data_IF_930208195756
#
_entry.id   IF_930208195756
#
_cell.length_a   1.000
_cell.length_b   1.000
_cell.length_c   1.000
_cell.angle_alpha   90.00
_cell.angle_beta   90.00
_cell.angle_gamma   90.00
#
_symmetry.space_group_name_H-M   'P 1'
#
loop_
_entity.id
_entity.type
_entity.pdbx_description
1 polymer ?
#
# COMPACT_ATOMS: atom_id res chain seq x y z
N UNK A 1 -36.09 5.43 -13.36
CA UNK A 1 -34.76 5.89 -13.96
C UNK A 1 -34.00 5.22 -12.60
N UNK A 2 -33.55 3.93 -12.60
CA UNK A 2 -32.41 3.84 -11.26
C UNK A 2 -31.44 4.26 -11.73
N UNK A 3 -31.31 5.29 -10.27
CA UNK A 3 -29.56 5.62 -9.87
C UNK A 3 -28.69 4.15 -9.45
N UNK A 4 -27.89 4.10 -10.81
CA UNK A 4 -27.37 2.91 -10.34
C UNK A 4 -26.08 3.57 -9.73
N UNK A 5 -26.08 3.07 -8.45
CA UNK A 5 -24.95 3.38 -7.49
C UNK A 5 -23.54 3.02 -7.74
N UNK A 6 -22.95 3.41 -8.39
CA UNK A 6 -21.06 2.80 -9.16
C UNK A 6 -21.03 1.94 -7.91
N UNK A 7 -20.70 0.87 -7.90
CA UNK A 7 -19.95 -0.34 -6.91
C UNK A 7 -18.14 -0.09 -7.21
N UNK A 8 -17.70 1.20 -6.19
CA UNK A 8 -16.06 1.26 -6.44
C UNK A 8 -15.29 0.21 -5.62
N UNK A 9 -14.52 -0.36 -6.04
CA UNK A 9 -13.30 -1.27 -5.22
C UNK A 9 -11.93 -0.15 -4.96
N UNK A 10 -10.94 -0.71 -4.18
CA UNK A 10 -9.80 -0.13 -3.54
C UNK A 10 -8.84 -1.09 -4.22
N UNK A 11 -7.91 -1.30 -5.46
CA UNK A 11 -6.24 -1.93 -5.30
C UNK A 11 -5.05 -0.76 -4.58
N UNK A 12 -4.95 -1.65 -3.90
CA UNK A 12 -3.72 -1.13 -3.10
C UNK A 12 -2.57 -1.49 -3.72
N UNK A 13 -1.79 -0.66 -4.37
CA UNK A 13 -0.67 -1.46 -5.38
C UNK A 13 0.67 -0.80 -4.57
N UNK A 14 1.26 -1.94 -3.86
CA UNK A 14 2.71 -2.24 -3.08
C UNK A 14 3.81 -2.49 -4.43
N UNK A 15 5.22 -2.01 -4.19
CA UNK A 15 5.88 -2.28 -5.36
C UNK A 15 6.37 -3.99 -4.71
N UNK A 16 6.98 -4.10 -3.26
CA UNK A 16 6.71 -5.94 -3.34
C UNK A 16 8.40 -5.61 -2.12
N UNK A 17 8.19 -6.92 -1.73
CA UNK A 17 9.51 -7.01 -1.16
C UNK A 17 9.76 -8.68 -0.87
N UNK A 18 11.03 -9.35 -0.79
CA UNK A 18 11.05 -10.17 -0.57
C UNK A 18 11.03 -11.06 1.67
N UNK A 19 11.13 -9.37 2.12
CA UNK A 19 11.38 -9.76 3.43
C UNK A 19 9.77 -10.28 3.88
N UNK A 20 9.23 -10.91 4.66
CA UNK A 20 8.17 -11.60 5.06
C UNK A 20 7.69 -10.30 6.53
N UNK A 21 8.05 -9.83 7.00
CA UNK A 21 8.36 -8.78 8.22
C UNK A 21 7.54 -7.49 7.11
N UNK A 22 8.32 -7.20 5.96
CA UNK A 22 7.58 -5.82 5.69
C UNK A 22 6.63 -6.40 4.94
N UNK A 23 6.41 -7.60 3.74
CA UNK A 23 5.02 -7.86 3.60
C UNK A 23 3.99 -8.66 4.37
N UNK A 24 3.77 -8.53 5.98
CA UNK A 24 3.03 -8.33 6.81
C UNK A 24 2.45 -7.06 7.08
N UNK A 25 3.34 -6.07 7.17
CA UNK A 25 3.02 -4.95 7.76
C UNK A 25 2.82 -4.50 6.73
N UNK A 26 2.73 -4.37 5.18
CA UNK A 26 2.08 -3.95 4.11
C UNK A 26 0.42 -4.44 4.36
N UNK A 27 0.10 -6.05 4.58
CA UNK A 27 -1.23 -6.40 5.01
C UNK A 27 -1.88 -5.78 5.94
N UNK A 28 -1.46 -5.19 6.80
CA UNK A 28 -1.49 -5.10 8.10
C UNK A 28 -2.02 -3.13 7.63
N UNK A 29 -1.31 -2.18 7.18
CA UNK A 29 -1.74 -1.56 7.00
C UNK A 29 -2.63 -1.54 5.79
N UNK A 30 -3.19 -2.15 4.90
CA UNK A 30 -4.05 -2.43 4.03
C UNK A 30 -5.27 -2.98 4.79
N UNK A 31 -5.28 -4.17 5.74
CA UNK A 31 -6.10 -4.39 6.40
C UNK A 31 -7.16 -2.74 7.45
N UNK A 32 -6.22 -2.23 8.10
CA UNK A 32 -6.54 -0.91 8.95
C UNK A 32 -7.22 0.08 7.37
N UNK A 33 -6.87 0.06 6.04
CA UNK A 33 -7.05 1.21 5.05
C UNK A 33 -8.85 0.54 4.86
N UNK A 34 -8.67 -0.43 4.71
CA UNK A 34 -10.18 -1.06 4.72
C UNK A 34 -10.99 -0.95 5.85
N UNK A 35 -10.86 -1.16 6.87
CA UNK A 35 -11.43 -0.57 8.33
C UNK A 35 -12.11 0.63 7.93
N UNK A 36 -11.60 1.68 7.23
CA UNK A 36 -11.95 2.69 7.08
C UNK A 36 -12.78 3.27 6.03
N UNK A 37 -12.28 2.74 4.56
CA UNK A 37 -13.04 2.66 3.21
C UNK A 37 -14.36 2.60 2.83
N UNK A 38 -15.13 1.39 3.69
CA UNK A 38 -16.62 1.40 3.56
C UNK A 38 -16.96 0.60 2.27
N UNK A 39 -15.73 0.23 1.25
CA UNK A 39 -15.64 -0.27 0.01
C UNK A 39 -14.83 -1.71 -0.16
N UNK A 40 -15.12 -2.26 -1.17
CA UNK A 40 -14.11 -3.76 -1.05
C UNK A 40 -12.89 -3.08 -1.50
N UNK A 41 -11.51 -3.53 -0.84
CA UNK A 41 -10.30 -3.68 -0.89
C UNK A 41 -9.75 -4.81 -1.02
N UNK A 42 -9.13 -4.66 -2.19
CA UNK A 42 -7.85 -5.63 -2.50
C UNK A 42 -6.20 -5.09 -2.69
N UNK A 43 -5.17 -6.04 -2.02
CA UNK A 43 -3.85 -5.32 -2.28
C UNK A 43 -3.13 -6.37 -3.26
N UNK A 44 -2.11 -5.93 -4.24
CA UNK A 44 -1.34 -6.32 -5.18
C UNK A 44 -0.11 -5.92 -5.29
N UNK A 45 1.03 -6.49 -5.22
CA UNK A 45 2.35 -6.22 -5.73
C UNK A 45 2.90 -6.30 -6.73
N UNK A 46 3.41 -5.12 -7.75
CA UNK A 46 4.33 -4.87 -8.30
C UNK A 46 5.08 -6.00 -8.92
N UNK A 47 5.62 -6.25 -7.91
CA UNK A 47 6.86 -7.49 -7.93
C UNK A 47 7.37 -8.08 -7.20
N UNK A 48 8.42 -9.31 -6.52
CA UNK A 48 8.54 -9.86 -6.04
C UNK A 48 8.24 -10.38 -4.74
N UNK A 49 6.42 -10.20 -4.35
CA UNK A 49 5.65 -10.22 -3.59
C UNK A 49 4.00 -10.86 -4.39
N UNK A 50 3.68 -11.62 -3.35
CA UNK A 50 2.03 -12.30 -3.39
C UNK A 50 1.25 -11.66 -3.10
N UNK A 51 -0.02 -11.33 -3.28
CA UNK A 51 -0.20 -11.61 -4.67
C UNK A 51 -0.12 -10.86 -5.83
N UNK A 52 0.15 -10.87 -7.31
CA UNK A 52 0.29 -9.83 -7.90
C UNK A 52 -0.85 -8.69 -8.06
N UNK A 53 -0.54 -7.95 -8.93
CA UNK A 53 -1.60 -7.08 -9.18
C UNK A 53 -2.88 -7.49 -10.28
N UNK A 54 -2.39 -8.47 -11.12
CA UNK A 54 -3.99 -8.87 -11.82
C UNK A 54 -4.27 -10.01 -10.97
N UNK A 55 -3.78 -10.73 -9.93
CA UNK A 55 -4.84 -11.53 -8.81
C UNK A 55 -5.81 -10.62 -8.55
N UNK A 56 -5.26 -9.48 -7.67
CA UNK A 56 -5.92 -8.70 -6.93
C UNK A 56 -7.18 -8.00 -8.36
N UNK A 57 -6.75 -7.27 -8.89
CA UNK A 57 -7.73 -6.73 -10.31
C UNK A 57 -8.74 -7.94 -10.48
N UNK A 58 -8.49 -9.56 -10.47
CA UNK A 58 -9.30 -10.32 -10.59
C UNK A 58 -10.24 -10.69 -9.45
N UNK A 59 -9.74 -10.33 -7.92
CA UNK A 59 -10.22 -10.39 -7.15
C UNK A 59 -11.54 -9.26 -7.01
N UNK A 60 -11.35 -8.22 -6.94
CA UNK A 60 -11.95 -7.50 -7.08
C UNK A 60 -13.10 -7.03 -8.00
N UNK A 61 -13.09 -7.92 -9.15
CA UNK A 61 -14.25 -8.03 -10.37
C UNK A 61 -14.88 -9.28 -9.43
N UNK A 62 -14.35 -9.96 -9.30
CA UNK A 62 -15.35 -10.99 -8.64
C UNK A 62 -16.18 -10.89 -7.45
N UNK A 63 -15.93 -9.07 -6.50
CA UNK A 63 -16.86 -8.63 -5.76
C UNK A 63 -17.81 -8.01 -6.36
N UNK A 64 -18.06 -7.72 -7.62
CA UNK A 64 -19.24 -7.24 -8.65
C UNK A 64 -18.29 -5.61 -8.78
N UNK A 65 -17.82 -4.87 -8.42
CA UNK A 65 -17.15 -3.65 -8.81
C UNK A 65 -17.22 -2.90 -10.04
N UNK A 66 -17.75 -1.69 -10.23
CA UNK A 66 -18.13 -1.16 -11.61
C UNK A 66 -17.18 -0.10 -12.03
N UNK A 67 -16.04 -0.17 -10.86
CA UNK A 67 -15.13 0.76 -10.87
C UNK A 67 -13.88 0.59 -10.03
N UNK A 68 -12.83 0.51 -10.56
CA UNK A 68 -11.29 0.21 -9.60
C UNK A 68 -10.40 1.63 -9.38
N UNK A 69 -10.61 1.56 -7.97
CA UNK A 69 -9.34 2.92 -7.68
C UNK A 69 -7.98 2.82 -7.23
N UNK A 70 -6.92 2.55 -7.98
CA UNK A 70 -5.81 2.17 -7.65
C UNK A 70 -4.75 2.96 -6.51
N UNK A 71 -4.94 3.01 -5.66
CA UNK A 71 -3.63 3.54 -4.55
C UNK A 71 -2.53 2.79 -4.53
N UNK A 72 -1.19 4.09 -5.02
CA UNK A 72 -0.21 3.43 -4.69
C UNK A 72 0.15 3.59 -3.41
N UNK A 73 0.97 2.54 -2.76
CA UNK A 73 1.67 2.89 -1.38
C UNK A 73 3.13 3.34 -1.21
N UNK A 74 3.52 4.49 -1.62
CA UNK A 74 5.22 4.66 -1.97
C UNK A 74 5.17 5.86 -1.69
N UNK A 75 6.59 5.96 -0.84
CA UNK A 75 6.73 7.81 -0.10
C UNK A 75 7.05 8.09 -1.22
N UNK A 76 8.13 7.38 -2.96
CA UNK A 76 8.65 8.25 -3.58
C UNK A 76 7.84 7.78 -5.03
N UNK A 77 7.26 8.69 -5.51
CA UNK A 77 7.36 7.62 -7.06
C UNK A 77 8.60 8.29 -8.01
N UNK A 78 9.16 7.48 -8.10
CA UNK A 78 10.64 7.82 -8.78
C UNK A 78 10.63 7.00 -9.55
N UNK A 79 10.75 7.25 -10.74
CA UNK A 79 11.09 6.55 -12.16
C UNK A 79 9.57 6.05 -12.49
N UNK A 80 9.94 4.30 -13.03
CA UNK A 80 8.78 3.81 -13.65
C UNK A 80 7.53 3.39 -12.96
N UNK A 81 7.73 3.39 -11.91
CA UNK A 81 6.45 3.17 -10.97
C UNK A 81 5.24 4.10 -11.49
N UNK A 82 4.96 4.90 -11.65
CA UNK A 82 4.09 5.66 -12.55
C UNK A 82 3.55 5.39 -14.02
N UNK A 83 4.64 4.12 -14.53
CA UNK A 83 4.28 3.93 -15.49
C UNK A 83 3.79 2.20 -15.80
N UNK A 84 4.35 1.44 -14.69
CA UNK A 84 4.34 0.21 -14.06
C UNK A 84 3.16 0.06 -13.87
N UNK A 85 2.51 0.58 -12.81
CA UNK A 85 1.59 0.28 -12.20
C UNK A 85 0.00 0.23 -12.82
N UNK A 86 -0.04 1.74 -13.75
CA UNK A 86 -0.79 1.75 -15.29
C UNK A 86 -1.11 0.68 -16.14
N UNK A 87 0.36 -0.01 -16.28
CA UNK A 87 1.08 -0.58 -17.34
C UNK A 87 0.33 -2.44 -17.00
N UNK A 88 0.66 -2.73 -15.74
CA UNK A 88 0.37 -4.04 -15.23
C UNK A 88 -1.20 -4.38 -15.10
N UNK A 89 -1.69 -3.10 -14.29
CA UNK A 89 -3.14 -2.84 -14.54
C UNK A 89 -4.29 -3.17 -15.99
N UNK A 90 -3.38 -2.29 -17.06
CA UNK A 90 -4.44 -1.80 -18.20
C UNK A 90 -3.84 -3.53 -18.71
N UNK A 91 -3.03 -4.16 -18.64
CA UNK A 91 -2.64 -5.89 -18.78
C UNK A 91 -3.50 -6.69 -18.31
N UNK A 92 -3.56 -6.87 -16.95
CA UNK A 92 -4.62 -7.61 -15.88
C UNK A 92 -5.62 -7.17 -16.74
N UNK A 93 -6.39 -6.04 -16.77
CA UNK A 93 -7.71 -6.06 -17.21
C UNK A 93 -8.00 -6.75 -18.83
N UNK A 94 -6.97 -6.78 -19.68
CA UNK A 94 -6.97 -7.10 -20.67
C UNK A 94 -7.08 -9.05 -20.83
N UNK A 95 -5.89 -9.50 -20.07
CA UNK A 95 -6.34 -10.73 -19.85
C UNK A 95 -7.12 -11.07 -19.33
N UNK A 96 -7.96 -10.40 -18.42
CA UNK A 96 -9.09 -10.63 -18.02
C UNK A 96 -10.65 -10.31 -18.71
N UNK A 97 -10.54 -9.95 -19.94
CA UNK A 97 -11.56 -9.24 -20.34
C UNK A 97 -12.71 -8.18 -19.61
N UNK A 98 -11.90 -7.38 -19.08
CA UNK A 98 -12.42 -6.82 -18.05
C UNK A 98 -12.13 -5.23 -18.84
N UNK A 99 -11.36 -5.02 -19.82
CA UNK A 99 -11.10 -3.14 -20.36
C UNK A 99 -12.63 -2.34 -20.38
N UNK A 100 -13.71 -2.61 -20.51
CA UNK A 100 -15.32 -1.91 -20.05
C UNK A 100 -14.83 -1.25 -18.16
N UNK A 101 -14.28 -1.83 -17.33
CA UNK A 101 -14.34 -1.17 -15.92
C UNK A 101 -13.70 -0.20 -15.71
N UNK A 102 -14.13 1.11 -16.03
CA UNK A 102 -13.36 1.97 -15.65
C UNK A 102 -12.02 2.09 -14.30
N UNK A 103 -10.90 2.54 -15.23
CA UNK A 103 -9.88 2.62 -13.44
C UNK A 103 -9.38 4.41 -13.42
N UNK A 104 -9.10 4.44 -12.02
CA UNK A 104 -8.46 5.86 -11.70
C UNK A 104 -7.50 5.69 -11.01
N UNK A 105 -6.03 6.29 -11.22
CA UNK A 105 -4.88 5.63 -10.15
C UNK A 105 -4.84 7.42 -9.70
N UNK A 106 -4.68 6.99 -8.10
CA UNK A 106 -4.92 8.33 -6.97
C UNK A 106 -3.13 8.35 -7.53
N UNK A 107 -2.52 9.78 -6.43
CA UNK A 107 -1.22 9.88 -6.42
C UNK A 107 -0.45 8.72 -5.33
N UNK A 108 0.64 8.65 -5.55
CA UNK A 108 1.25 8.14 -4.30
C UNK A 108 1.34 8.86 -3.19
N UNK A 109 2.33 8.01 -1.88
CA UNK A 109 2.07 8.92 -0.85
C UNK A 109 2.74 10.14 -0.88
N UNK A 110 3.79 10.60 -1.68
CA UNK A 110 4.76 11.11 -1.96
C UNK A 110 4.79 12.41 -0.94
N UNK A 111 5.38 13.76 -0.76
CA UNK A 111 5.92 14.41 0.43
C UNK A 111 4.36 15.57 0.47
N UNK A 112 3.84 14.66 0.97
CA UNK A 112 2.58 15.65 1.43
C UNK A 112 2.37 15.64 3.06
N UNK A 113 1.75 16.85 3.17
CA UNK A 113 2.11 17.58 4.57
C UNK A 113 2.08 16.60 5.89
N UNK A 114 0.73 15.84 5.56
CA UNK A 114 0.94 14.74 6.94
C UNK A 114 1.87 13.75 6.96
N UNK A 115 2.60 13.40 5.86
CA UNK A 115 4.00 12.64 6.28
C UNK A 115 4.84 13.40 6.59
N UNK A 116 4.83 14.26 6.11
CA UNK A 116 6.16 15.34 7.07
C UNK A 116 5.89 15.90 8.65
N UNK A 117 4.47 16.27 8.43
CA UNK A 117 4.52 16.37 10.20
C UNK A 117 4.67 15.18 10.59
N UNK A 118 4.04 14.07 10.21
CA UNK A 118 4.70 12.63 10.70
C UNK A 118 6.05 12.02 11.45
N UNK A 119 6.76 12.51 9.99
CA UNK A 119 8.05 12.59 10.30
C UNK A 119 8.94 13.28 11.65
N UNK A 120 8.35 14.82 11.45
CA UNK A 120 9.01 15.61 12.81
C UNK A 120 7.98 15.20 13.96
N UNK A 121 7.27 14.32 13.79
CA UNK A 121 6.44 13.79 15.22
C UNK A 121 7.42 12.46 15.34
N UNK A 122 8.23 11.90 14.26
CA UNK A 122 8.91 10.58 14.95
C UNK A 122 10.29 10.80 15.65
N UNK A 123 11.11 11.94 14.23
CA UNK A 123 11.99 12.74 14.98
C UNK A 123 11.61 13.72 16.83
N UNK A 124 10.96 13.90 17.10
CA UNK A 124 10.63 14.06 18.37
C UNK A 124 10.32 13.65 19.45
N UNK A 125 10.43 12.36 18.85
CA UNK A 125 9.95 11.05 19.95
C UNK A 125 11.29 10.66 20.03
N UNK A 126 11.90 10.69 19.47
CA UNK A 126 13.38 9.93 19.01
C UNK A 126 14.23 11.09 20.26
N UNK A 127 14.11 12.49 20.24
CA UNK A 127 14.74 13.33 20.71
C UNK A 127 14.50 13.13 22.02
N UNK A 128 12.93 13.22 22.33
CA UNK A 128 12.44 12.36 23.44
C UNK A 128 13.41 11.70 24.75
N UNK A 129 13.62 10.23 24.05
CA UNK A 129 13.89 9.54 24.39
C UNK A 129 12.51 8.59 25.73
N UNK A 130 13.04 7.71 25.68
CA UNK A 130 11.85 6.94 26.66
C UNK A 130 12.19 5.04 26.28
N UNK A 131 11.28 4.04 27.12
CA UNK A 131 11.01 3.16 26.67
C UNK A 131 10.53 2.81 25.46
N UNK A 132 11.19 1.97 24.16
CA UNK A 132 10.81 1.44 23.20
C UNK A 132 11.09 2.70 22.03
N UNK A 133 11.58 3.23 22.49
CA UNK A 133 12.39 4.00 21.35
C UNK A 133 13.75 3.47 20.97
N UNK A 134 14.09 3.29 19.42
CA UNK A 134 15.25 1.93 19.42
C UNK A 134 16.53 3.01 19.34
N UNK A 135 17.13 2.27 19.90
CA UNK A 135 18.57 2.86 20.26
C UNK A 135 20.05 1.96 19.48
N UNK A 136 20.51 2.16 19.15
CA UNK A 136 21.92 1.80 18.33
C UNK A 136 23.42 2.00 18.99
N UNK A 137 24.15 1.24 19.61
CA UNK A 137 25.80 1.26 19.54
C UNK A 137 26.55 1.57 18.73
N UNK A 138 26.87 2.73 17.91
CA UNK A 138 27.79 2.93 17.19
C UNK A 138 29.03 1.94 17.15
N UNK A 139 29.27 1.46 18.13
CA UNK A 139 30.72 0.83 18.75
C UNK A 139 30.62 -0.71 18.67
N UNK A 140 29.36 -1.40 18.07
CA UNK A 140 29.48 -2.33 17.93
C UNK A 140 28.95 -2.76 16.69
N UNK A 141 29.27 -3.83 16.19
CA UNK A 141 28.77 -4.45 14.80
C UNK A 141 27.24 -4.51 14.76
N UNK A 142 26.47 -4.45 14.02
CA UNK A 142 25.06 -4.14 13.79
C UNK A 142 24.75 -5.86 13.78
N UNK A 143 24.17 -6.37 14.39
CA UNK A 143 23.67 -7.81 14.96
C UNK A 143 22.50 -8.11 13.42
N UNK A 144 22.20 -7.12 12.46
CA UNK A 144 21.52 -7.19 11.40
C UNK A 144 19.99 -7.53 11.44
N UNK A 145 19.36 -7.41 12.44
CA UNK A 145 18.03 -7.96 13.15
C UNK A 145 17.22 -6.91 13.39
N UNK A 146 17.12 -5.51 12.91
CA UNK A 146 15.56 -4.72 13.08
C UNK A 146 14.59 -5.31 12.92
N UNK A 147 13.96 -5.72 14.03
CA UNK A 147 12.21 -6.00 14.21
C UNK A 147 12.45 -5.13 14.93
N UNK A 148 10.93 -4.92 13.99
CA UNK A 148 9.48 -4.05 14.94
C UNK A 148 8.39 -4.59 15.92
N UNK A 149 9.11 -4.78 16.69
CA UNK A 149 8.62 -5.45 17.70
C UNK A 149 7.76 -4.36 18.31
N UNK A 150 6.30 -4.75 18.56
CA UNK A 150 5.49 -3.86 20.08
C UNK A 150 5.86 -2.50 20.47
N UNK A 151 5.69 -1.54 19.43
CA UNK A 151 4.86 -0.46 19.30
C UNK A 151 3.30 -0.03 19.27
N UNK A 152 3.24 -1.05 20.89
CA UNK A 152 1.49 -0.36 20.84
C UNK A 152 1.16 0.69 20.71
N UNK A 153 0.47 1.20 19.53
CA UNK A 153 -0.17 2.27 18.47
C UNK A 153 -1.25 2.28 19.16
N UNK A 154 -1.43 3.02 20.73
CA UNK A 154 -2.59 3.11 21.37
C UNK A 154 -3.55 4.00 19.86
#
# INVERSE_FOLDING_TARGET
MVDETIATGILIAGHGTRDETGREQFFVLVRRIAERVGVPVRAGFLELAQPDLKTAVAELLACGVDEIRVLPVMLFAAGHVLEDIPAAVRSALHDLQAEHVPVRIGRALETQPALVELSVRRFREALAGGDGVPTFDASRPSSGTWRAEETTLV
#
